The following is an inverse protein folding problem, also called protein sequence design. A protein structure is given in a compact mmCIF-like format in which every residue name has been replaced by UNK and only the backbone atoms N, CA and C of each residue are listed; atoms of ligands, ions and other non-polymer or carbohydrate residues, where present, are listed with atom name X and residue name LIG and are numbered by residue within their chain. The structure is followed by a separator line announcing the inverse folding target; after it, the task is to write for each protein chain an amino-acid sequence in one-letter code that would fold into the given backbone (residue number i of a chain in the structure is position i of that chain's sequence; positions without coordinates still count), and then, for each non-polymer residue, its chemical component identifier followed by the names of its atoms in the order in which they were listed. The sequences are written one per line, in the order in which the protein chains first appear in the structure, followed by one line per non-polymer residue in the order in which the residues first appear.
data_IF_928859609347
#
_entry.id   IF_928859609347
#
_cell.length_a   1.000
_cell.length_b   1.000
_cell.length_c   1.000
_cell.angle_alpha   90.00
_cell.angle_beta   90.00
_cell.angle_gamma   90.00
#
_symmetry.space_group_name_H-M   'P 1'
#
loop_
_entity.id
_entity.type
_entity.pdbx_description
1 polymer ?
#
# COMPACT_ATOMS: atom_id res chain seq x y z
N UNK A 1 -29.61 -8.01 2.32
CA UNK A 1 -29.25 -7.06 2.36
C UNK A 1 -28.09 -7.74 3.02
N UNK A 2 -28.14 -8.47 4.52
CA UNK A 2 -27.19 -8.77 5.03
C UNK A 2 -26.09 -9.63 4.72
N UNK A 3 -26.43 -9.99 3.27
CA UNK A 3 -25.26 -10.90 2.74
C UNK A 3 -23.97 -10.20 1.67
N UNK A 4 -24.30 -9.19 1.51
CA UNK A 4 -23.72 -8.35 0.73
C UNK A 4 -22.81 -7.32 1.30
N UNK A 5 -23.78 -7.17 2.65
CA UNK A 5 -22.80 -6.02 3.62
C UNK A 5 -21.64 -6.91 4.21
N UNK A 6 -21.76 -8.44 4.58
CA UNK A 6 -21.08 -9.04 4.34
C UNK A 6 -19.83 -9.20 3.98
N UNK A 7 -20.02 -8.96 2.59
CA UNK A 7 -18.86 -9.65 1.75
C UNK A 7 -18.46 -8.21 1.44
N UNK A 8 -19.32 -7.05 1.44
CA UNK A 8 -18.36 -5.59 1.34
C UNK A 8 -17.66 -5.47 2.76
N UNK A 9 -17.52 -6.11 3.77
CA UNK A 9 -16.91 -5.92 4.89
C UNK A 9 -15.40 -6.21 4.97
N UNK A 10 -14.92 -6.66 4.26
CA UNK A 10 -12.99 -6.81 4.00
C UNK A 10 -12.69 -5.47 3.24
N UNK A 11 -13.52 -4.62 2.47
CA UNK A 11 -13.08 -3.65 1.93
C UNK A 11 -13.48 -2.42 2.50
N UNK A 12 -13.77 -2.64 3.89
CA UNK A 12 -14.38 -1.16 4.55
C UNK A 12 -12.84 -0.94 4.66
N UNK A 13 -11.37 -1.17 5.63
CA UNK A 13 -10.84 -0.55 5.89
C UNK A 13 -9.59 0.02 4.55
N UNK A 14 -9.97 -0.19 3.95
CA UNK A 14 -9.28 0.40 2.04
C UNK A 14 -10.29 1.87 2.00
N UNK A 15 -11.62 1.70 1.94
CA UNK A 15 -12.33 2.57 1.69
C UNK A 15 -12.31 3.45 2.40
N UNK A 16 -11.99 3.18 4.14
CA UNK A 16 -11.55 4.20 5.00
C UNK A 16 -10.42 5.29 4.62
N UNK A 17 -9.67 4.45 4.21
CA UNK A 17 -7.67 4.68 3.81
C UNK A 17 -7.96 6.22 2.78
N UNK A 18 -9.02 5.39 1.81
CA UNK A 18 -9.05 6.10 0.69
C UNK A 18 -9.84 7.33 0.84
N UNK A 19 -11.04 7.20 1.59
CA UNK A 19 -11.68 8.96 2.18
C UNK A 19 -11.02 9.61 2.91
N UNK A 20 -10.01 9.05 3.84
CA UNK A 20 -9.87 9.84 4.20
C UNK A 20 -7.88 10.93 2.97
N UNK A 21 -7.42 9.89 2.49
CA UNK A 21 -6.88 10.45 1.43
C UNK A 21 -7.41 11.54 0.54
N UNK A 22 -8.70 11.06 0.41
CA UNK A 22 -9.56 12.15 -0.68
C UNK A 22 -9.72 13.51 0.17
N UNK A 23 -9.64 13.39 1.43
CA UNK A 23 -10.28 14.61 2.53
C UNK A 23 -9.08 14.88 2.85
N UNK A 24 -7.49 14.39 2.91
CA UNK A 24 -6.07 15.34 2.82
C UNK A 24 -6.00 15.87 1.77
N UNK A 25 -5.78 15.19 0.67
CA UNK A 25 -5.19 15.87 -0.66
C UNK A 25 -6.15 16.97 -1.33
N UNK A 26 -7.59 16.09 -1.48
CA UNK A 26 -8.47 16.93 -1.83
C UNK A 26 -8.74 16.73 -3.45
N UNK A 27 -8.17 15.72 -3.32
CA UNK A 27 -8.74 15.12 -4.99
C UNK A 27 -9.75 14.28 -4.48
N UNK A 28 -10.34 13.89 -6.18
CA UNK A 28 -11.90 13.13 -6.32
C UNK A 28 -11.39 11.68 -5.67
N UNK A 29 -12.79 11.36 -4.84
CA UNK A 29 -12.22 9.83 -4.72
C UNK A 29 -12.16 8.88 -5.99
N UNK A 30 -12.81 9.15 -7.14
CA UNK A 30 -12.07 7.71 -7.71
C UNK A 30 -10.76 8.03 -8.62
N UNK A 31 -9.98 9.33 -8.68
CA UNK A 31 -8.65 9.55 -8.71
C UNK A 31 -7.77 8.91 -7.47
N UNK A 32 -8.17 8.94 -6.54
CA UNK A 32 -7.74 8.40 -5.35
C UNK A 32 -7.69 7.08 -5.17
N UNK A 33 -8.91 6.42 -5.59
CA UNK A 33 -8.80 4.79 -5.92
C UNK A 33 -7.55 4.49 -6.91
N UNK A 34 -7.86 5.43 -8.22
CA UNK A 34 -7.14 4.53 -9.36
C UNK A 34 -5.78 5.19 -9.08
N UNK A 35 -5.07 6.37 -8.05
CA UNK A 35 -3.73 5.96 -7.77
C UNK A 35 -3.34 5.41 -7.22
N UNK A 36 -4.52 4.84 -5.91
CA UNK A 36 -4.17 3.51 -4.69
C UNK A 36 -3.85 2.21 -5.76
N UNK A 37 -4.43 1.76 -6.34
CA UNK A 37 -4.32 0.74 -7.26
C UNK A 37 -3.31 1.07 -8.38
N UNK A 38 -2.72 2.07 -8.44
CA UNK A 38 -1.52 1.89 -9.32
C UNK A 38 -0.39 2.10 -8.96
N UNK A 39 0.01 2.28 -7.42
CA UNK A 39 1.00 2.61 -6.12
C UNK A 39 1.33 1.01 -6.10
N UNK A 40 -0.25 0.27 -6.14
CA UNK A 40 -0.43 -1.46 -5.59
C UNK A 40 0.56 -2.17 -6.44
N UNK A 41 0.26 -1.82 -7.97
CA UNK A 41 1.35 -2.62 -8.88
C UNK A 41 2.28 -1.93 -8.95
N UNK A 42 2.55 -1.03 -8.67
CA UNK A 42 3.83 -0.39 -8.99
C UNK A 42 5.09 -1.08 -7.96
N UNK A 43 4.46 -0.66 -6.80
CA UNK A 43 5.09 -1.78 -5.40
C UNK A 43 4.73 -3.47 -5.41
N UNK A 44 4.13 -4.14 -6.05
CA UNK A 44 3.75 -5.52 -5.72
C UNK A 44 3.08 -5.49 -4.29
N UNK A 45 1.84 -4.44 -4.04
CA UNK A 45 1.80 -4.99 -2.57
C UNK A 45 0.38 -6.13 -2.53
N UNK A 46 -0.09 -6.02 -3.78
CA UNK A 46 -1.13 -7.27 -3.45
C UNK A 46 -0.43 -8.62 -3.35
N UNK A 47 0.59 -9.30 -3.64
CA UNK A 47 0.95 -9.97 -3.72
C UNK A 47 1.98 -9.92 -1.77
N UNK A 48 2.19 -9.11 -1.63
CA UNK A 48 2.78 -8.83 -0.57
C UNK A 48 1.78 -8.92 0.72
N UNK A 49 0.46 -8.42 0.71
CA UNK A 49 -0.82 -9.01 1.60
C UNK A 49 -0.95 -10.09 1.28
N UNK A 50 -0.94 -10.20 0.40
CA UNK A 50 -1.15 -11.80 0.29
C UNK A 50 -0.15 -13.08 1.29
N UNK A 51 0.96 -12.71 1.25
CA UNK A 51 1.40 -13.38 1.79
C UNK A 51 1.83 -13.20 3.07
N UNK A 52 1.38 -11.49 4.09
CA UNK A 52 0.91 -11.20 5.17
C UNK A 52 -0.53 -12.28 5.64
N UNK A 53 -1.17 -12.33 4.82
CA UNK A 53 -2.40 -13.20 5.17
C UNK A 53 -2.49 -14.76 5.46
N UNK A 54 -1.47 -14.80 4.93
CA UNK A 54 -0.91 -16.41 5.00
C UNK A 54 -0.20 -16.77 5.90
N UNK A 55 0.52 -15.64 6.87
CA UNK A 55 1.35 -16.12 7.91
C UNK A 55 0.23 -17.30 8.86
N UNK A 56 0.95 -18.13 9.24
CA UNK A 56 0.03 -19.18 10.34
C UNK A 56 -0.81 -18.43 11.44
N UNK A 57 -1.69 -19.54 11.83
CA UNK A 57 -2.91 -18.49 13.12
C UNK A 57 -2.41 -19.57 14.00
N UNK A 58 -1.45 -20.32 14.53
CA UNK A 58 -1.44 -21.11 15.78
C UNK A 58 -1.24 -20.59 16.90
N UNK A 59 -0.56 -19.29 16.77
CA UNK A 59 -0.27 -18.69 18.17
C UNK A 59 -0.65 -17.54 18.41
N UNK A 60 -1.63 -16.66 19.84
CA UNK A 60 -1.94 -15.66 20.20
C UNK A 60 -1.32 -14.39 19.64
N UNK A 61 0.49 -14.41 19.89
CA UNK A 61 1.21 -13.30 19.60
C UNK A 61 1.35 -13.40 18.20
N UNK A 62 1.80 -14.15 17.66
CA UNK A 62 2.25 -14.03 15.83
C UNK A 62 0.68 -13.58 15.32
N UNK A 63 -0.43 -14.12 15.78
CA UNK A 63 -1.80 -13.04 15.63
C UNK A 63 -1.84 -12.08 15.28
N UNK A 64 -1.59 -11.48 16.43
CA UNK A 64 -1.99 -9.95 16.85
C UNK A 64 -0.53 -9.31 15.57
N UNK A 65 0.87 -9.35 16.04
CA UNK A 65 1.54 -9.19 15.16
C UNK A 65 1.22 -9.26 13.40
N UNK A 66 0.86 -10.47 12.80
CA UNK A 66 -0.30 -10.06 11.57
C UNK A 66 -1.23 -8.95 11.42
N UNK A 67 -1.66 -8.79 12.37
CA UNK A 67 -3.51 -7.77 12.16
C UNK A 67 -2.09 -6.62 12.47
N UNK A 68 -1.24 -6.14 13.12
CA UNK A 68 -0.27 -5.01 12.80
C UNK A 68 0.19 -4.80 11.94
N UNK A 69 0.53 -5.45 11.13
CA UNK A 69 1.58 -5.82 9.81
C UNK A 69 1.01 -5.33 8.71
N UNK A 70 -0.49 -6.11 8.81
CA UNK A 70 -1.51 -5.58 7.97
C UNK A 70 -2.04 -4.05 8.09
N UNK A 71 -1.95 -3.68 8.73
CA UNK A 71 -2.61 -2.36 9.34
C UNK A 71 -1.53 -1.08 9.07
N UNK A 72 -0.24 -2.02 9.16
CA UNK A 72 0.40 -0.83 9.05
C UNK A 72 0.72 -0.80 7.28
N UNK A 73 0.70 -2.20 6.59
CA UNK A 73 0.70 -1.93 5.23
C UNK A 73 -0.40 -1.35 4.52
N UNK A 74 -1.37 -1.41 4.99
CA UNK A 74 -2.62 -0.45 4.59
C UNK A 74 -2.33 0.91 4.61
N UNK A 75 -2.11 0.97 6.17
CA UNK A 75 -1.19 2.74 6.46
C UNK A 75 -0.57 2.93 5.60
N UNK A 76 0.74 2.33 4.89
CA UNK A 76 1.62 3.24 4.07
C UNK A 76 1.36 3.45 3.02
N UNK A 77 0.61 2.28 2.00
CA UNK A 77 0.01 2.26 1.14
C UNK A 77 -0.48 3.52 0.74
N UNK A 78 -1.73 3.99 1.93
CA UNK A 78 -2.55 5.04 1.51
C UNK A 78 -1.80 6.42 1.85
N UNK A 79 -0.73 6.60 2.79
CA UNK A 79 0.59 7.28 2.62
C UNK A 79 0.94 7.72 1.37
N UNK A 80 1.26 6.41 0.99
CA UNK A 80 2.20 6.98 -0.31
C UNK A 80 1.19 6.94 -1.60
N UNK A 81 -0.16 6.94 -1.40
CA UNK A 81 -1.17 7.22 -2.40
C UNK A 81 -1.22 8.49 -2.08
N UNK A 82 -1.45 9.25 -0.33
CA UNK A 82 -1.69 10.53 -0.58
C UNK A 82 -0.57 11.28 -0.75
N UNK A 83 0.77 11.15 -0.98
CA UNK A 83 2.04 11.81 -1.49
C UNK A 83 1.96 11.60 -2.88
N UNK A 84 1.62 10.52 -3.93
CA UNK A 84 1.45 10.88 -5.20
C UNK A 84 0.51 12.24 -5.90
N UNK A 85 -0.93 12.25 -5.10
CA UNK A 85 -1.41 12.55 -5.67
C UNK A 85 -1.22 14.47 -4.80
N UNK A 86 -0.48 14.75 -3.75
CA UNK A 86 0.41 15.94 -3.71
C UNK A 86 0.71 16.58 -4.67
N UNK A 87 1.52 15.66 -5.52
CA UNK A 87 2.25 16.08 -6.88
C UNK A 87 1.69 16.14 -7.69
N UNK A 88 -0.82 16.42 -7.82
CA UNK A 88 -0.97 16.42 -8.80
C UNK A 88 -1.20 18.00 -9.18
N UNK A 89 -1.13 18.59 -10.58
CA UNK A 89 -1.31 19.55 -11.46
C UNK A 89 -3.49 19.87 -11.99
N UNK A 90 -3.74 18.89 -11.81
CA UNK A 90 -5.45 18.54 -12.00
C UNK A 90 -5.98 17.09 -11.73
N UNK A 91 -7.44 17.37 -11.37
CA UNK A 91 -8.05 16.05 -10.99
C UNK A 91 -8.52 15.29 -12.28
N UNK A 92 -8.05 15.67 -13.13
CA UNK A 92 -8.20 14.88 -14.57
C UNK A 92 -7.16 14.43 -14.78
N UNK A 93 -5.89 14.38 -14.57
CA UNK A 93 -4.62 13.63 -14.74
C UNK A 93 -4.86 12.17 -14.74
N UNK A 94 -3.90 11.40 -15.63
CA UNK A 94 -3.84 10.19 -15.24
C UNK A 94 -3.16 9.65 -14.21
N UNK A 95 -3.79 8.66 -13.67
CA UNK A 95 -2.99 7.92 -11.96
C UNK A 95 -2.17 7.34 -12.79
N UNK A 96 -1.50 6.58 -14.04
CA UNK A 96 -0.23 6.13 -14.48
C UNK A 96 0.76 6.89 -14.41
N UNK A 97 0.04 8.16 -14.89
CA UNK A 97 1.12 9.19 -15.15
C UNK A 97 1.75 9.75 -13.64
N UNK A 98 0.69 9.76 -13.22
CA UNK A 98 0.86 10.91 -11.60
C UNK A 98 1.88 10.03 -10.75
N UNK A 99 1.92 8.39 -10.98
CA UNK A 99 2.45 7.55 -10.18
C UNK A 99 3.98 7.11 -11.41
N UNK A 100 4.12 7.57 -12.35
CA UNK A 100 5.79 7.58 -13.28
C UNK A 100 6.04 8.41 -13.24
N UNK A 101 5.69 9.76 -13.10
CA UNK A 101 6.38 11.08 -12.77
C UNK A 101 6.73 11.28 -10.83
N UNK A 102 6.08 10.65 -10.11
CA UNK A 102 6.19 10.37 -8.90
C UNK A 102 8.12 9.73 -8.23
N UNK A 103 7.68 8.41 -9.00
CA UNK A 103 9.14 7.33 -9.22
C UNK A 103 9.88 7.88 -10.34
N UNK A 104 9.77 8.68 -11.01
CA UNK A 104 10.95 9.40 -11.85
C UNK A 104 11.65 10.51 -10.97
N UNK A 105 11.12 11.07 -9.85
CA UNK A 105 11.28 11.52 -8.75
C UNK A 105 12.53 11.17 -7.79
N UNK A 106 12.32 9.66 -7.58
CA UNK A 106 13.25 8.79 -6.20
C UNK A 106 14.68 8.88 -6.89
N UNK A 107 15.29 9.22 -5.81
CA UNK A 107 16.80 8.94 -5.39
C UNK A 107 17.50 7.25 -5.48
N UNK A 108 18.41 7.13 -5.53
CA UNK A 108 19.06 5.65 -5.86
C UNK A 108 18.44 4.85 -4.37
N UNK A 109 18.04 5.03 -3.49
CA UNK A 109 17.75 4.39 -1.93
C UNK A 109 16.41 4.06 -2.73
N UNK A 110 15.51 5.37 -2.69
CA UNK A 110 13.86 4.58 -2.89
C UNK A 110 14.15 3.44 -4.13
N UNK A 111 14.69 3.73 -5.15
CA UNK A 111 14.63 2.92 -6.52
C UNK A 111 14.75 1.12 -5.89
N UNK A 112 16.63 1.52 -5.15
CA UNK A 112 16.43 -0.24 -4.32
C UNK A 112 15.53 -0.41 -3.63
N UNK A 113 15.04 0.38 -2.50
CA UNK A 113 13.96 -0.25 -1.76
C UNK A 113 12.53 -0.85 -2.84
N UNK A 114 12.73 0.22 -3.73
CA UNK A 114 11.25 -0.49 -4.38
C UNK A 114 11.28 -1.88 -5.19
N UNK A 115 13.46 -1.99 -6.15
CA UNK A 115 13.37 -3.10 -6.49
C UNK A 115 13.48 -4.28 -5.27
N UNK A 116 13.92 -4.14 -4.04
CA UNK A 116 13.91 -5.03 -2.98
C UNK A 116 12.45 -5.46 -2.48
N UNK A 117 11.10 -4.56 -2.66
CA UNK A 117 10.39 -5.29 -2.60
C UNK A 117 10.09 -5.97 -3.30
N UNK A 118 10.03 -5.90 -4.44
CA UNK A 118 9.54 -6.67 -5.39
C UNK A 118 10.35 -8.39 -5.51
N UNK A 119 11.14 -7.97 -4.99
CA UNK A 119 12.10 -9.59 -4.79
C UNK A 119 12.06 -10.34 -3.48
N UNK A 120 11.68 -9.81 -2.53
CA UNK A 120 11.03 -10.13 -1.21
C UNK A 120 9.52 -10.60 -1.77
N UNK A 121 8.42 -10.18 -2.56
CA UNK A 121 7.43 -10.96 -3.36
C UNK A 121 7.04 -11.85 -3.45
N UNK A 122 8.21 -12.21 -4.49
CA UNK A 122 8.85 -12.95 -5.69
C UNK A 122 8.68 -14.64 -5.27
N UNK A 123 9.29 -14.58 -3.48
CA UNK A 123 9.69 -15.93 -3.03
C UNK A 123 8.38 -16.38 -2.59
N UNK A 124 8.60 -18.01 -2.43
CA UNK A 124 7.82 -18.83 -2.49
C UNK A 124 6.79 -18.59 -0.83
N UNK A 125 7.49 -18.84 0.21
CA UNK A 125 7.69 -18.24 1.68
C UNK A 125 8.33 -17.65 2.40
N UNK A 126 7.54 -16.63 3.04
CA UNK A 126 8.17 -15.32 4.00
C UNK A 126 7.61 -15.66 5.42
N UNK A 127 8.85 -15.48 6.45
CA UNK A 127 9.13 -15.18 7.81
C UNK A 127 8.34 -14.35 8.10
N UNK A 128 7.85 -14.23 9.02
CA UNK A 128 7.28 -12.79 9.51
C UNK A 128 7.93 -11.64 10.17
N UNK A 129 9.52 -12.17 10.46
CA UNK A 129 10.70 -10.89 10.18
C UNK A 129 10.84 -10.38 8.90
N UNK A 130 11.02 -11.22 7.41
CA UNK A 130 10.91 -10.75 6.01
C UNK A 130 10.03 -9.96 5.87
N UNK A 131 8.64 -9.90 6.24
CA UNK A 131 7.61 -9.43 5.91
C UNK A 131 7.62 -7.87 6.75
N UNK A 132 8.18 -7.59 7.75
CA UNK A 132 8.50 -6.57 8.76
C UNK A 132 9.15 -5.70 7.98
N UNK A 133 10.66 -6.71 7.24
CA UNK A 133 11.54 -5.59 7.01
C UNK A 133 10.66 -5.81 5.86
N UNK A 134 10.05 -5.81 4.71
CA UNK A 134 9.45 -5.22 3.72
C UNK A 134 8.34 -4.34 4.07
N UNK A 135 7.53 -4.21 4.99
CA UNK A 135 6.95 -3.21 5.30
C UNK A 135 7.56 -1.65 5.68
N UNK A 136 9.03 -1.86 6.83
CA UNK A 136 9.68 -1.24 6.76
C UNK A 136 10.46 -0.56 5.60
N UNK A 137 11.15 -1.49 4.76
CA UNK A 137 11.44 -1.06 3.57
C UNK A 137 10.03 0.22 2.56
N UNK A 138 9.18 -0.32 2.86
CA UNK A 138 7.93 0.25 2.21
C UNK A 138 7.77 1.79 2.66
N UNK A 139 8.24 1.92 3.99
CA UNK A 139 7.90 3.34 4.91
C UNK A 139 8.84 3.74 4.05
N UNK A 140 9.97 3.50 3.91
CA UNK A 140 11.16 4.16 3.61
C UNK A 140 11.44 5.07 2.49
N UNK A 141 10.39 4.43 1.47
CA UNK A 141 9.85 5.18 0.41
C UNK A 141 9.40 6.37 0.10
N UNK A 142 8.98 6.87 1.43
CA UNK A 142 8.17 8.01 1.88
C UNK A 142 9.53 9.54 1.62
N UNK A 143 9.22 10.36 0.81
CA UNK A 143 9.49 11.47 1.01
C UNK A 143 10.00 11.60 2.36
N UNK A 144 11.58 11.91 2.75
CA UNK A 144 12.12 12.77 3.84
C UNK A 144 12.07 14.37 3.57
N UNK A 145 10.63 15.05 4.55
CA UNK A 145 10.73 16.48 4.06
C UNK A 145 11.33 17.16 5.43
#
# INVERSE_FOLDING_TARGET
ALAAEVAAAPLLPAALDLALVAERTGAPIELAGRVHQAVAERLALVPLRELVVALPRDRRWPSMARASLRDDLTGEQAALTAEVLTGRKADTEDASELVARWVDGWDATQQRAAAQLVDITSGDRQELAELLVAVRTLRGLRRRT
#
